data_IF_587008745477
#
_entry.id   IF_587008745477
#
_cell.length_a   1.000
_cell.length_b   1.000
_cell.length_c   1.000
_cell.angle_alpha   90.00
_cell.angle_beta   90.00
_cell.angle_gamma   90.00
#
_symmetry.space_group_name_H-M   'P 1'
#
loop_
_entity.id
_entity.type
_entity.pdbx_description
1 polymer ?
#
# COMPACT_ATOMS: atom_id res chain seq x y z
N UNK A 1 -21.05 -10.11 -0.32
CA UNK A 1 -20.97 -10.20 -1.48
C UNK A 1 -20.98 -9.25 -2.58
N UNK A 2 -20.09 -8.68 -3.46
CA UNK A 2 -20.02 -7.84 -4.07
C UNK A 2 -20.47 -7.97 -5.32
N UNK A 3 -20.72 -7.06 -6.53
CA UNK A 3 -20.95 -7.26 -8.05
C UNK A 3 -19.69 -6.36 -8.32
N UNK A 4 -19.11 -7.04 -9.29
CA UNK A 4 -18.38 -5.88 -9.85
C UNK A 4 -17.85 -6.74 -11.78
N UNK A 5 -18.43 -5.83 -12.78
CA UNK A 5 -17.84 -6.11 -14.24
C UNK A 5 -19.30 -7.13 -14.81
N UNK A 6 -20.15 -7.06 -13.99
CA UNK A 6 -21.32 -8.38 -14.15
C UNK A 6 -20.82 -9.49 -13.48
N UNK A 7 -19.76 -9.64 -12.74
CA UNK A 7 -19.56 -11.14 -11.98
C UNK A 7 -19.46 -10.57 -10.30
N UNK A 8 -20.03 -11.46 -10.22
CA UNK A 8 -19.97 -11.83 -8.35
C UNK A 8 -18.89 -12.36 -7.70
N UNK A 9 -18.90 -11.51 -6.66
CA UNK A 9 -17.90 -11.84 -5.93
C UNK A 9 -18.11 -11.64 -4.26
N UNK A 10 -17.65 -13.39 -4.14
CA UNK A 10 -17.58 -13.84 -2.50
C UNK A 10 -16.70 -13.73 -1.49
N UNK A 11 -16.86 -12.70 -0.67
CA UNK A 11 -15.66 -13.20 0.55
C UNK A 11 -15.84 -14.32 1.97
N UNK A 12 -15.31 -14.89 1.86
CA UNK A 12 -15.33 -15.97 2.75
C UNK A 12 -14.09 -16.36 3.95
N UNK A 13 -14.49 -16.33 5.33
CA UNK A 13 -13.17 -16.98 5.96
C UNK A 13 -12.89 -18.47 6.19
N UNK A 14 -11.55 -18.69 6.27
CA UNK A 14 -11.18 -19.91 6.19
C UNK A 14 -10.44 -19.96 7.61
N UNK A 15 -10.52 -21.56 8.33
CA UNK A 15 -9.15 -21.96 9.34
C UNK A 15 -9.99 -21.46 10.71
N UNK A 16 -9.27 -21.86 11.96
CA UNK A 16 -9.95 -21.18 13.09
C UNK A 16 -9.50 -19.80 13.35
N UNK A 17 -11.01 -19.19 13.71
CA UNK A 17 -10.88 -17.76 14.23
C UNK A 17 -9.87 -17.81 15.29
N UNK A 18 -9.47 -18.48 16.25
CA UNK A 18 -8.42 -18.78 17.36
C UNK A 18 -7.07 -19.00 16.99
N UNK A 19 -6.59 -18.94 15.81
CA UNK A 19 -5.27 -18.70 15.47
C UNK A 19 -5.22 -17.87 14.40
N UNK A 20 -3.78 -17.69 14.44
CA UNK A 20 -3.22 -16.85 13.52
C UNK A 20 -3.30 -17.28 11.79
N UNK A 21 -3.65 -18.43 11.44
CA UNK A 21 -3.69 -19.09 10.03
C UNK A 21 -5.61 -18.45 9.38
N UNK A 22 -5.88 -17.86 10.63
CA UNK A 22 -7.38 -17.34 9.82
C UNK A 22 -7.20 -15.99 9.50
N UNK A 23 -7.88 -16.52 7.93
CA UNK A 23 -7.72 -15.75 6.53
C UNK A 23 -8.76 -15.40 6.15
N UNK A 24 -8.96 -14.37 5.12
CA UNK A 24 -9.99 -13.97 4.11
C UNK A 24 -9.93 -14.33 2.89
N UNK A 25 -10.60 -15.43 2.26
CA UNK A 25 -10.43 -15.75 0.67
C UNK A 25 -11.84 -14.97 -0.07
N UNK A 26 -11.69 -15.51 -1.25
CA UNK A 26 -12.54 -14.65 -2.86
C UNK A 26 -13.32 -15.72 -3.27
N UNK A 27 -14.28 -16.07 -3.89
CA UNK A 27 -14.86 -16.58 -4.92
C UNK A 27 -15.42 -15.60 -5.50
N UNK A 28 -15.20 -16.06 -7.19
CA UNK A 28 -16.36 -15.73 -8.18
C UNK A 28 -17.44 -16.68 -9.02
N UNK A 29 -18.36 -15.58 -9.02
CA UNK A 29 -19.68 -16.55 -10.18
C UNK A 29 -20.35 -15.78 -11.01
N UNK A 30 -21.40 -16.28 -11.93
CA UNK A 30 -21.52 -15.23 -13.20
C UNK A 30 -23.14 -14.88 -12.31
N UNK A 31 -23.70 -15.43 -11.13
CA UNK A 31 -24.68 -15.12 -10.50
C UNK A 31 -25.02 -14.78 -9.54
N UNK A 32 -25.44 -14.17 -8.42
CA UNK A 32 -25.75 -13.96 -7.04
C UNK A 32 -26.08 -15.37 -6.42
N UNK A 33 -26.86 -15.92 -7.04
CA UNK A 33 -27.56 -17.30 -6.54
C UNK A 33 -26.52 -18.80 -7.20
N UNK A 34 -25.94 -18.12 -7.63
CA UNK A 34 -25.17 -19.45 -9.11
C UNK A 34 -23.73 -20.25 -8.06
N UNK A 35 -23.36 -20.89 -9.08
CA UNK A 35 -22.22 -21.16 -8.57
C UNK A 35 -20.84 -20.45 -8.25
N UNK A 36 -20.60 -20.40 -7.26
CA UNK A 36 -19.02 -19.57 -7.29
C UNK A 36 -17.51 -20.89 -7.18
N UNK A 37 -16.64 -20.25 -7.94
CA UNK A 37 -15.42 -20.90 -8.10
C UNK A 37 -14.41 -20.24 -7.26
N UNK A 38 -14.49 -20.80 -6.05
CA UNK A 38 -13.11 -20.41 -4.87
C UNK A 38 -11.49 -19.93 -6.25
N UNK A 39 -11.37 -18.96 -6.27
CA UNK A 39 -10.04 -18.39 -6.38
C UNK A 39 -8.93 -19.39 -5.86
N UNK A 40 -7.80 -20.02 -7.00
CA UNK A 40 -6.23 -20.36 -6.55
C UNK A 40 -5.86 -19.17 -5.70
N UNK A 41 -4.48 -19.65 -5.05
CA UNK A 41 -3.58 -18.69 -4.24
C UNK A 41 -2.88 -17.80 -5.59
N UNK A 42 -2.69 -18.31 -6.69
CA UNK A 42 -1.95 -17.51 -7.31
C UNK A 42 -2.65 -16.66 -8.32
N UNK A 43 -4.13 -17.32 -8.16
CA UNK A 43 -5.58 -16.04 -8.87
C UNK A 43 -5.78 -15.13 -7.69
N UNK A 44 -4.80 -14.85 -6.73
CA UNK A 44 -5.46 -14.12 -5.60
C UNK A 44 -6.49 -14.50 -4.77
N UNK A 45 -6.41 -15.79 -4.42
CA UNK A 45 -7.50 -15.98 -4.06
C UNK A 45 -8.15 -15.74 -2.39
N UNK A 46 -6.55 -15.74 -1.54
CA UNK A 46 -6.81 -15.09 -0.23
C UNK A 46 -6.19 -13.79 -0.52
N UNK A 47 -7.67 -12.92 0.10
CA UNK A 47 -7.35 -11.42 -0.23
C UNK A 47 -6.68 -10.60 0.92
N UNK A 48 -7.11 -11.60 2.34
CA UNK A 48 -6.48 -11.05 3.47
C UNK A 48 -5.74 -12.36 3.95
N UNK A 49 -4.20 -12.38 5.17
CA UNK A 49 -3.85 -13.04 5.59
C UNK A 49 -2.78 -12.48 7.03
N UNK A 50 -2.51 -13.39 7.90
CA UNK A 50 -1.55 -13.00 8.65
C UNK A 50 -0.31 -12.29 7.88
N UNK A 51 0.30 -11.05 8.16
CA UNK A 51 1.50 -10.39 7.15
C UNK A 51 2.44 -11.59 7.46
N UNK A 52 3.43 -11.39 6.54
CA UNK A 52 4.80 -12.33 6.32
C UNK A 52 6.10 -11.51 7.93
N UNK A 53 5.85 -10.75 8.11
CA UNK A 53 6.34 -10.41 9.63
C UNK A 53 6.78 -11.45 10.26
N UNK A 54 8.25 -11.41 10.83
CA UNK A 54 8.25 -12.52 11.93
C UNK A 54 7.49 -12.39 13.41
N UNK A 55 6.99 -10.84 13.52
CA UNK A 55 6.34 -10.49 14.54
C UNK A 55 4.94 -10.99 14.63
N UNK A 56 4.41 -11.30 13.44
CA UNK A 56 2.80 -10.83 12.99
C UNK A 56 2.17 -9.94 13.07
N UNK A 57 2.58 -8.56 13.10
CA UNK A 57 1.56 -7.89 13.61
C UNK A 57 1.08 -7.54 13.31
N UNK A 58 0.13 -8.11 12.54
CA UNK A 58 -1.46 -8.59 11.92
C UNK A 58 -1.27 -9.68 12.09
N UNK A 59 -2.14 -10.52 12.84
CA UNK A 59 -2.83 -12.04 12.45
C UNK A 59 -4.42 -12.65 12.99
N UNK A 60 -4.43 -13.46 12.03
CA UNK A 60 -5.67 -13.91 12.30
C UNK A 60 -6.95 -13.07 11.61
N UNK A 61 -6.61 -12.88 10.79
CA UNK A 61 -7.61 -11.74 9.77
C UNK A 61 -8.90 -12.46 9.22
N UNK A 62 -10.22 -12.04 9.36
CA UNK A 62 -11.49 -12.92 9.34
C UNK A 62 -12.12 -11.86 9.70
N UNK A 63 -13.67 -13.08 9.45
CA UNK A 63 -14.97 -12.21 10.01
C UNK A 63 -15.20 -10.78 9.03
N UNK A 64 -15.24 -10.97 7.81
CA UNK A 64 -15.18 -9.92 6.75
C UNK A 64 -16.64 -9.16 6.02
N UNK A 65 -16.72 -8.05 5.72
CA UNK A 65 -17.58 -7.54 5.10
C UNK A 65 -17.16 -6.44 3.96
N UNK A 66 -17.55 -6.43 2.82
CA UNK A 66 -16.55 -5.21 2.11
C UNK A 66 -18.16 -4.20 2.55
N UNK A 67 -17.57 -2.75 2.73
CA UNK A 67 -18.32 -1.55 2.34
C UNK A 67 -18.04 -0.86 1.63
N UNK A 68 -18.87 -0.33 -0.01
CA UNK A 68 -18.76 0.73 -0.66
C UNK A 68 -19.12 1.73 -0.29
N UNK A 69 -18.19 2.74 -0.32
CA UNK A 69 -18.15 4.46 -0.27
C UNK A 69 -18.09 5.04 -0.87
N UNK A 70 -18.62 6.34 -1.06
CA UNK A 70 -17.42 7.45 -1.85
C UNK A 70 -16.87 7.30 -2.71
N UNK A 71 -17.40 5.85 -3.78
CA UNK A 71 -17.41 5.67 -4.97
C UNK A 71 -15.63 4.79 -4.99
N UNK A 72 -15.11 4.37 -3.84
CA UNK A 72 -14.22 3.29 -3.32
C UNK A 72 -14.79 1.81 -2.16
N UNK A 73 -14.34 1.20 -2.15
CA UNK A 73 -14.37 -0.32 -1.62
C UNK A 73 -13.16 -0.53 -0.51
N UNK A 74 -14.02 -1.07 1.07
CA UNK A 74 -13.10 -1.33 1.62
C UNK A 74 -13.42 -2.48 1.98
N UNK A 75 -12.49 -3.40 3.00
CA UNK A 75 -12.34 -4.39 3.48
C UNK A 75 -12.87 -4.00 5.35
N UNK A 76 -13.74 -4.62 5.99
CA UNK A 76 -13.80 -4.18 6.83
C UNK A 76 -14.04 -5.45 7.47
N UNK A 77 -12.63 -6.03 8.72
CA UNK A 77 -12.27 -7.25 9.19
C UNK A 77 -12.21 -7.19 10.98
N UNK A 78 -11.95 -8.39 11.20
CA UNK A 78 -11.28 -8.53 12.29
C UNK A 78 -9.81 -9.17 12.66
N UNK A 79 -8.50 -8.11 13.30
CA UNK A 79 -7.38 -9.21 13.46
C UNK A 79 -7.31 -9.36 14.93
N UNK A 80 -6.36 -10.14 15.32
CA UNK A 80 -6.21 -10.31 16.81
C UNK A 80 -5.15 -9.49 17.33
N UNK A 81 -5.56 -8.89 18.08
CA UNK A 81 -4.76 -7.64 19.04
C UNK A 81 -3.37 -7.89 19.34
N UNK A 82 -2.94 -9.10 19.67
CA UNK A 82 -1.83 -9.85 19.18
C UNK A 82 -1.68 -11.60 19.19
N UNK A 83 -0.33 -12.43 18.37
CA UNK A 83 -0.77 -13.59 18.19
C UNK A 83 -0.81 -14.19 19.49
N UNK A 84 -0.37 -13.95 20.67
CA UNK A 84 -0.47 -14.32 21.79
C UNK A 84 -1.82 -14.58 22.70
N UNK A 85 -2.76 -13.26 22.24
CA UNK A 85 -3.92 -13.52 22.99
C UNK A 85 -4.72 -14.34 21.89
N UNK A 86 -4.47 -14.33 20.43
CA UNK A 86 -5.61 -15.36 19.88
C UNK A 86 -7.11 -14.39 19.39
N UNK A 87 -7.63 -15.22 19.12
CA UNK A 87 -9.31 -15.11 18.78
C UNK A 87 -9.98 -14.62 20.31
N UNK A 88 -8.95 -14.68 21.23
CA UNK A 88 -9.71 -14.40 22.71
C UNK A 88 -9.78 -12.63 22.89
N UNK A 89 -8.87 -11.89 21.70
CA UNK A 89 -8.44 -10.38 22.07
C UNK A 89 -8.82 -10.25 20.27
N UNK A 90 -9.67 -9.14 20.18
CA UNK A 90 -9.61 -8.62 18.74
C UNK A 90 -10.19 -7.29 18.38
N UNK A 91 -10.01 -6.49 17.43
CA UNK A 91 -10.13 -5.24 17.46
C UNK A 91 -10.75 -5.39 15.49
N UNK A 92 -11.11 -3.82 15.26
CA UNK A 92 -11.91 -4.23 13.96
C UNK A 92 -10.63 -3.20 13.49
N UNK A 93 -10.63 -4.16 12.03
CA UNK A 93 -9.72 -3.28 10.95
C UNK A 93 -10.14 -2.87 9.59
N UNK A 94 -9.44 -1.91 8.90
CA UNK A 94 -10.55 -1.88 7.55
C UNK A 94 -9.54 -1.24 6.71
N UNK A 95 -9.20 -1.58 5.26
CA UNK A 95 -8.28 -1.40 4.45
C UNK A 95 -8.90 -1.39 3.24
N UNK A 96 -8.62 -0.31 2.12
CA UNK A 96 -8.92 0.01 0.91
C UNK A 96 -9.39 -1.60 0.10
N UNK A 97 -9.98 -1.84 -0.36
CA UNK A 97 -9.70 -2.99 -1.63
C UNK A 97 -9.73 -2.07 -3.70
N UNK A 98 -8.63 -2.25 -4.54
CA UNK A 98 -8.39 -2.21 -5.58
C UNK A 98 -8.93 -3.72 -6.37
N UNK A 99 -9.45 -3.26 -7.42
CA UNK A 99 -9.99 -4.19 -8.38
C UNK A 99 -8.66 -4.42 -9.61
N UNK A 100 -8.37 -4.90 -9.62
CA UNK A 100 -6.38 -5.47 -10.53
C UNK A 100 -7.47 -6.65 -11.59
N UNK A 101 -6.64 -6.58 -12.83
CA UNK A 101 -6.94 -7.24 -13.67
C UNK A 101 -5.94 -8.39 -13.55
N UNK A 102 -6.28 -10.21 -13.54
CA UNK A 102 -5.33 -10.85 -13.61
C UNK A 102 -5.33 -11.91 -14.51
N UNK A 103 -4.39 -13.34 -14.83
CA UNK A 103 -5.01 -13.88 -15.72
C UNK A 103 -5.02 -15.33 -15.12
N UNK A 104 -6.20 -15.92 -15.13
CA UNK A 104 -6.57 -17.04 -14.83
C UNK A 104 -5.90 -18.00 -15.24
N UNK A 105 -6.24 -19.17 -14.15
CA UNK A 105 -5.54 -20.62 -14.63
C UNK A 105 -6.08 -21.20 -16.01
N UNK A 106 -7.15 -20.45 -17.06
CA UNK A 106 -7.66 -20.98 -18.37
C UNK A 106 -6.91 -19.43 -18.85
N UNK A 107 -6.06 -18.85 -19.02
CA UNK A 107 -5.27 -17.80 -19.58
C UNK A 107 -5.83 -16.92 -20.10
N UNK A 108 -7.60 -16.63 -19.49
CA UNK A 108 -8.82 -15.47 -19.25
C UNK A 108 -8.30 -14.54 -18.31
N UNK A 109 -8.48 -13.04 -19.06
CA UNK A 109 -8.66 -11.95 -18.04
C UNK A 109 -9.65 -12.04 -17.04
N UNK A 110 -9.21 -11.92 -15.93
CA UNK A 110 -10.26 -11.68 -14.71
C UNK A 110 -10.05 -10.70 -13.39
N UNK A 111 -10.97 -10.35 -13.35
CA UNK A 111 -11.28 -8.89 -12.51
C UNK A 111 -10.71 -9.32 -11.02
N UNK A 112 -10.18 -9.36 -10.12
CA UNK A 112 -10.16 -9.38 -8.78
C UNK A 112 -10.23 -8.52 -7.54
N UNK A 113 -10.63 -8.49 -6.51
CA UNK A 113 -10.47 -7.70 -5.37
C UNK A 113 -8.90 -7.92 -4.91
N UNK A 114 -8.11 -6.86 -4.61
CA UNK A 114 -6.74 -7.11 -3.93
C UNK A 114 -7.04 -5.78 -2.82
N UNK A 115 -6.44 -6.64 -1.67
CA UNK A 115 -6.82 -5.90 -0.47
C UNK A 115 -5.66 -5.09 0.01
N UNK A 116 -5.41 -3.56 -0.06
CA UNK A 116 -4.35 -2.37 0.20
C UNK A 116 -3.89 -2.65 1.59
N UNK A 117 -3.67 -4.56 2.54
CA UNK A 117 -3.59 -5.15 3.63
C UNK A 117 -2.89 -6.22 3.78
N UNK A 118 -3.54 -7.03 4.92
CA UNK A 118 -3.57 -5.97 5.89
C UNK A 118 -2.49 -5.26 6.54
N UNK A 119 -2.95 -3.85 7.15
CA UNK A 119 -1.96 -2.36 7.41
C UNK A 119 -2.11 -2.74 9.33
N UNK A 120 -0.61 -1.86 9.53
CA UNK A 120 -0.61 -1.29 10.56
C UNK A 120 -0.28 -0.01 10.94
N UNK A 121 0.41 0.54 9.24
CA UNK A 121 0.51 1.90 9.30
C UNK A 121 -0.35 3.15 9.31
N UNK A 122 -0.39 3.89 8.96
CA UNK A 122 -1.46 5.13 9.18
C UNK A 122 -2.17 5.41 7.74
N UNK A 123 -3.28 5.12 7.63
CA UNK A 123 -4.00 5.32 6.48
C UNK A 123 -4.81 6.66 6.56
N UNK A 124 -4.89 7.21 5.07
CA UNK A 124 -5.76 8.23 4.75
C UNK A 124 -7.38 7.94 5.51
N UNK A 125 -8.01 9.33 5.91
CA UNK A 125 -9.50 8.67 5.91
C UNK A 125 -9.70 8.78 4.90
N UNK A 126 -11.04 8.14 4.36
CA UNK A 126 -11.56 7.84 3.01
C UNK A 126 -12.13 9.59 2.68
N UNK A 127 -12.72 9.40 1.77
CA UNK A 127 -12.74 11.08 0.81
C UNK A 127 -13.78 11.49 1.21
N UNK A 128 -14.85 10.72 1.49
CA UNK A 128 -16.31 11.06 2.11
C UNK A 128 -16.55 11.50 3.47
N UNK A 129 -15.27 10.92 4.51
CA UNK A 129 -15.17 11.92 5.82
C UNK A 129 -14.26 12.91 5.99
N UNK A 130 -12.52 12.75 4.91
CA UNK A 130 -12.10 14.31 5.17
C UNK A 130 -12.21 14.83 3.93
N UNK A 131 -13.16 14.62 2.74
CA UNK A 131 -13.15 15.68 1.80
C UNK A 131 -11.89 15.46 0.66
N UNK A 132 -10.74 15.39 0.92
CA UNK A 132 -9.33 14.99 0.31
C UNK A 132 -9.58 13.39 -0.43
N UNK A 133 -9.43 13.78 -1.88
CA UNK A 133 -9.38 12.37 -2.35
C UNK A 133 -7.48 12.33 -2.52
N UNK A 134 -7.30 11.00 -2.62
CA UNK A 134 -5.60 10.81 -3.18
C UNK A 134 -5.87 11.19 -5.13
N UNK A 135 -5.02 12.40 -4.79
CA UNK A 135 -5.24 12.90 -6.37
C UNK A 135 -3.54 12.55 -6.94
N UNK A 136 -2.93 11.68 -6.62
CA UNK A 136 -1.20 10.96 -6.99
C UNK A 136 -1.82 10.15 -8.34
N UNK A 137 -2.89 9.73 -9.10
CA UNK A 137 -2.97 8.93 -9.91
C UNK A 137 -3.45 10.11 -11.60
N UNK A 138 -3.79 11.47 -10.94
CA UNK A 138 -4.04 12.76 -11.94
C UNK A 138 -2.52 13.17 -12.33
N UNK A 139 -1.28 12.58 -11.72
CA UNK A 139 -0.40 13.49 -12.21
C UNK A 139 0.43 12.56 -13.25
N UNK A 140 1.12 13.28 -13.93
CA UNK A 140 2.33 12.86 -14.55
C UNK A 140 3.35 12.48 -13.60
N UNK A 141 3.94 11.13 -14.00
CA UNK A 141 5.27 10.74 -12.82
C UNK A 141 6.28 10.49 -13.19
N UNK A 142 7.46 11.12 -12.89
CA UNK A 142 8.39 10.55 -13.40
C UNK A 142 9.58 10.82 -12.73
N UNK A 143 10.31 10.15 -12.60
CA UNK A 143 11.65 9.70 -11.78
C UNK A 143 13.28 9.96 -12.40
N UNK A 144 14.28 10.52 -11.42
CA UNK A 144 15.25 10.88 -12.59
C UNK A 144 16.23 9.26 -12.53
N UNK A 145 15.97 8.58 -11.91
CA UNK A 145 16.93 7.20 -11.33
C UNK A 145 16.47 5.83 -11.69
N UNK A 146 15.05 5.86 -12.31
CA UNK A 146 14.50 4.26 -12.47
C UNK A 146 15.44 3.15 -12.62
N UNK A 147 15.49 2.02 -12.24
CA UNK A 147 15.88 1.05 -12.27
C UNK A 147 15.84 0.47 -13.58
N UNK A 148 16.71 -0.64 -14.34
CA UNK A 148 16.37 -1.21 -15.68
C UNK A 148 14.88 -2.47 -15.37
N UNK A 149 13.80 -1.85 -16.58
CA UNK A 149 12.03 -2.68 -16.28
C UNK A 149 11.26 -2.29 -15.23
N UNK A 150 11.61 -0.87 -14.65
CA UNK A 150 10.80 -0.63 -13.59
C UNK A 150 10.26 0.43 -14.11
N UNK A 151 9.35 1.09 -13.44
CA UNK A 151 8.44 1.91 -14.06
C UNK A 151 7.96 3.20 -12.53
N UNK A 152 7.48 4.59 -12.87
CA UNK A 152 7.17 5.10 -12.11
C UNK A 152 6.01 5.57 -11.94
N UNK A 153 5.01 4.94 -13.09
CA UNK A 153 3.43 4.49 -12.72
C UNK A 153 3.21 3.66 -11.59
N UNK A 154 4.13 2.81 -11.13
CA UNK A 154 4.07 2.23 -9.77
C UNK A 154 3.83 2.80 -8.72
N UNK A 155 4.44 4.03 -8.80
CA UNK A 155 4.16 5.07 -7.40
C UNK A 155 2.85 5.59 -7.19
N UNK A 156 1.96 5.68 -7.98
CA UNK A 156 0.59 6.22 -8.14
C UNK A 156 -0.66 5.21 -8.79
N UNK A 157 -0.15 4.00 -8.79
CA UNK A 157 -1.37 2.79 -9.38
C UNK A 157 -2.32 2.60 -8.07
N UNK A 158 -2.15 3.25 -7.19
CA UNK A 158 -2.96 3.03 -6.26
C UNK A 158 -2.89 1.49 -5.59
N UNK A 159 -1.90 1.22 -5.37
CA UNK A 159 -1.67 -0.87 -4.86
C UNK A 159 -0.50 -0.63 -3.96
N UNK A 160 -0.91 -1.01 -2.88
CA UNK A 160 0.55 -0.93 -1.61
C UNK A 160 0.72 -2.39 -1.79
N UNK A 161 1.91 -2.99 -1.77
CA UNK A 161 2.85 -3.56 -1.36
C UNK A 161 3.32 -3.79 -0.35
N UNK A 162 2.63 -5.03 0.08
CA UNK A 162 2.93 -5.82 1.52
C UNK A 162 2.74 -7.01 1.52
N UNK A 163 4.00 -7.27 2.63
CA UNK A 163 4.51 -8.91 2.59
C UNK A 163 3.37 -9.65 3.49
N UNK A 164 3.08 -10.80 3.02
CA UNK A 164 1.82 -11.56 3.53
C UNK A 164 2.16 -12.86 3.48
N UNK A 165 2.00 -13.49 4.17
CA UNK A 165 2.20 -15.16 4.30
C UNK A 165 1.68 -16.16 2.59
N UNK A 166 0.88 -15.50 2.68
CA UNK A 166 -0.02 -15.85 1.05
C UNK A 166 -0.21 -15.28 -0.01
N UNK A 167 -0.25 -15.74 -1.09
CA UNK A 167 -0.46 -14.81 -2.23
C UNK A 167 0.99 -14.17 -3.04
N UNK A 168 2.03 -14.61 -2.14
CA UNK A 168 3.43 -13.84 -2.68
C UNK A 168 3.56 -13.54 -3.58
N UNK A 169 3.57 -14.85 -4.50
CA UNK A 169 3.81 -15.02 -5.95
C UNK A 169 2.97 -13.97 -6.71
N UNK A 170 1.70 -13.78 -6.55
CA UNK A 170 0.92 -12.88 -7.17
C UNK A 170 1.10 -11.81 -6.95
N UNK A 171 1.57 -11.49 -5.90
CA UNK A 171 1.90 -10.01 -5.34
C UNK A 171 2.87 -9.39 -5.57
N UNK A 172 4.06 -10.42 -5.83
CA UNK A 172 4.98 -10.09 -7.08
C UNK A 172 4.80 -9.57 -8.38
N UNK A 173 4.18 -10.55 -8.98
CA UNK A 173 3.49 -10.51 -10.33
C UNK A 173 3.31 -8.93 -10.45
N UNK A 174 1.94 -8.59 -9.89
CA UNK A 174 0.51 -8.02 -10.23
C UNK A 174 0.87 -6.64 -9.16
N UNK A 175 1.42 -6.30 -8.09
CA UNK A 175 1.65 -5.53 -7.23
C UNK A 175 2.77 -5.14 -7.50
N UNK A 176 3.22 -4.01 -7.99
CA UNK A 176 4.91 -3.64 -8.37
C UNK A 176 4.99 -2.30 -7.39
N UNK A 177 6.44 -2.42 -7.14
CA UNK A 177 7.35 -1.28 -6.46
C UNK A 177 8.22 -0.44 -7.48
N UNK A 178 8.14 0.81 -7.40
CA UNK A 178 9.41 1.26 -8.15
C UNK A 178 10.29 1.23 -7.78
N UNK A 179 11.49 0.76 -8.75
CA UNK A 179 12.77 0.33 -7.92
C UNK A 179 13.99 1.72 -8.59
N UNK A 180 14.51 2.08 -7.88
CA UNK A 180 15.89 3.10 -8.44
C UNK A 180 17.10 2.08 -7.73
N UNK A 181 18.09 2.90 -9.03
CA UNK A 181 19.73 2.49 -8.82
C UNK A 181 20.45 2.93 -7.84
N UNK A 182 20.26 4.71 -8.04
CA UNK A 182 20.42 5.26 -6.50
C UNK A 182 19.36 6.46 -5.99
N UNK A 183 19.99 7.61 -5.71
CA UNK A 183 19.08 9.06 -5.18
C UNK A 183 18.61 9.00 -6.06
N UNK A 184 17.29 9.57 -6.07
CA UNK A 184 16.26 9.88 -7.40
C UNK A 184 15.61 10.85 -6.84
N UNK A 185 15.00 11.36 -7.51
CA UNK A 185 14.31 13.30 -7.69
C UNK A 185 12.84 12.13 -8.20
N UNK A 186 11.77 12.40 -7.52
CA UNK A 186 10.60 11.87 -8.24
C UNK A 186 9.89 12.75 -8.43
N UNK A 187 9.43 13.43 -9.43
CA UNK A 187 8.49 14.67 -9.71
C UNK A 187 7.08 14.02 -10.23
N UNK A 188 5.75 14.61 -9.83
CA UNK A 188 4.47 14.15 -9.92
C UNK A 188 4.17 15.99 -10.55
N UNK A 189 3.49 15.72 -12.13
CA UNK A 189 3.20 17.35 -12.10
C UNK A 189 1.58 17.09 -12.46
N UNK A 190 0.77 18.12 -12.28
CA UNK A 190 -0.51 18.43 -12.22
C UNK A 190 -0.93 18.83 -13.70
N UNK A 191 -1.38 18.58 -13.97
CA UNK A 191 -2.86 19.09 -15.41
C UNK A 191 -3.30 20.27 -14.63
N UNK A 192 -2.28 21.81 -14.15
CA UNK A 192 -2.71 22.77 -13.47
C UNK A 192 -3.02 22.75 -12.10
N UNK A 193 -3.46 23.93 -11.10
CA UNK A 193 -3.09 23.99 -9.54
C UNK A 193 -4.08 23.01 -8.77
N UNK A 194 -3.69 21.91 -7.77
CA UNK A 194 -4.48 21.20 -7.19
C UNK A 194 -4.65 21.79 -5.52
N UNK A 195 -5.93 21.96 -4.92
CA UNK A 195 -5.36 22.12 -3.06
C UNK A 195 -4.99 20.67 -2.81
N UNK A 196 -4.01 20.83 -2.43
CA UNK A 196 -3.42 19.74 -1.25
C UNK A 196 -3.16 20.22 0.01
N UNK A 197 -2.94 18.62 0.87
CA UNK A 197 -3.03 18.94 2.34
C UNK A 197 -1.72 18.07 2.80
N UNK A 198 -1.40 17.00 2.18
CA UNK A 198 -1.17 15.88 2.60
C UNK A 198 -0.44 15.21 1.49
N UNK A 199 1.33 14.58 2.16
CA UNK A 199 1.58 13.44 1.18
C UNK A 199 2.27 12.80 2.19
N UNK A 200 1.82 11.09 1.41
CA UNK A 200 1.96 9.72 2.28
C UNK A 200 3.09 9.28 0.78
N UNK A 201 3.81 8.58 1.33
CA UNK A 201 5.46 7.99 0.55
C UNK A 201 5.15 6.93 1.33
N UNK A 202 5.25 5.31 0.62
CA UNK A 202 4.68 4.34 1.28
C UNK A 202 6.49 3.65 1.02
N UNK A 203 6.77 2.51 1.92
CA UNK A 203 7.99 2.33 1.57
C UNK A 203 7.79 0.81 1.25
N UNK A 204 9.17 0.51 0.48
CA UNK A 204 8.81 -1.21 0.29
C UNK A 204 8.42 -1.86 1.39
N UNK A 205 8.29 -3.07 0.81
CA UNK A 205 7.66 -4.02 1.95
C UNK A 205 9.27 -4.68 1.88
N UNK A 206 9.94 -4.44 1.27
CA UNK A 206 11.51 -5.41 2.05
C UNK A 206 12.59 -4.31 2.54
N UNK A 207 12.99 -4.82 3.61
CA UNK A 207 14.10 -3.57 4.01
C UNK A 207 15.19 -3.31 3.54
N UNK A 208 15.67 -4.57 2.60
CA UNK A 208 16.86 -4.18 1.59
C UNK A 208 16.67 -3.15 0.47
N UNK A 209 15.58 -2.67 0.30
CA UNK A 209 15.04 -1.67 -0.30
C UNK A 209 14.42 -0.25 0.01
N UNK A 210 14.41 -0.36 1.64
CA UNK A 210 13.74 0.97 2.42
C UNK A 210 14.21 1.60 1.93
N UNK A 211 14.05 2.99 2.74
CA UNK A 211 14.10 4.16 2.65
C UNK A 211 14.22 4.62 4.58
N UNK A 212 15.07 5.44 4.84
CA UNK A 212 14.97 5.25 5.96
C UNK A 212 14.62 6.94 6.61
N UNK A 213 14.81 8.32 5.61
CA UNK A 213 14.46 9.69 5.41
C UNK A 213 14.34 9.93 3.94
N UNK A 214 13.36 11.23 4.12
CA UNK A 214 13.10 11.58 2.42
C UNK A 214 13.58 12.87 2.79
N UNK A 215 15.07 12.89 1.81
CA UNK A 215 15.97 14.43 2.11
C UNK A 215 15.38 15.27 1.64
N UNK A 216 14.66 15.33 1.20
CA UNK A 216 13.92 16.52 0.27
C UNK A 216 12.52 16.39 -0.13
N UNK A 217 11.62 17.56 0.03
CA UNK A 217 10.04 17.75 -0.64
C UNK A 217 9.86 19.16 -1.45
N UNK A 218 9.63 19.32 -2.33
CA UNK A 218 9.81 20.69 -2.40
C UNK A 218 7.94 20.82 -3.53
N UNK A 219 7.44 21.96 -3.15
CA UNK A 219 6.28 22.04 -3.79
C UNK A 219 6.12 23.58 -4.80
N UNK A 220 6.24 23.37 -5.76
CA UNK A 220 5.61 24.62 -6.46
C UNK A 220 4.05 25.18 -6.62
N UNK A 221 3.73 26.21 -5.69
CA UNK A 221 2.55 26.55 -5.39
C UNK A 221 2.21 28.08 -6.24
N UNK A 222 1.07 28.32 -6.18
CA UNK A 222 0.34 29.75 -6.44
C UNK A 222 -0.05 30.37 -4.91
N UNK A 223 0.12 31.27 -4.67
CA UNK A 223 -0.30 32.17 -3.51
C UNK A 223 -1.82 32.80 -3.60
N UNK A 224 -2.51 33.43 -2.82
CA UNK A 224 -3.72 34.36 -3.11
C UNK A 224 -3.47 35.36 -4.27
N UNK A 225 -2.35 35.86 -4.49
CA UNK A 225 -1.85 37.35 -4.96
C UNK A 225 -1.62 36.69 -6.42
N UNK A 226 -1.50 35.17 -6.61
CA UNK A 226 -1.39 34.52 -8.23
C UNK A 226 0.28 34.67 -8.42
N UNK A 227 1.15 34.82 -7.32
CA UNK A 227 2.08 35.15 -7.62
C UNK A 227 2.75 33.21 -7.46
N UNK A 228 3.79 32.59 -8.07
CA UNK A 228 4.34 31.65 -7.77
C UNK A 228 5.43 31.41 -6.71
N UNK A 229 5.80 30.48 -6.45
CA UNK A 229 6.27 29.93 -4.97
C UNK A 229 6.79 28.54 -4.94
N UNK A 230 8.00 28.25 -4.68
CA UNK A 230 8.64 26.75 -3.79
C UNK A 230 8.56 26.79 -2.73
N UNK A 231 7.91 26.09 -2.07
CA UNK A 231 7.76 25.48 -0.85
C UNK A 231 8.53 24.24 -0.55
N UNK A 232 9.27 24.29 0.60
CA UNK A 232 10.11 23.17 1.14
C UNK A 232 9.81 22.39 2.54
N UNK A 233 9.28 21.77 2.38
CA UNK A 233 9.92 20.46 3.42
C UNK A 233 11.23 19.34 3.18
N UNK A 234 12.08 19.72 4.62
CA UNK A 234 13.13 18.41 4.60
C UNK A 234 13.46 18.07 5.76
N UNK A 235 13.90 16.84 5.43
CA UNK A 235 14.14 15.73 6.06
C UNK A 235 12.52 14.32 7.09
N UNK A 236 12.34 14.71 6.20
CA UNK A 236 10.78 14.03 6.62
C UNK A 236 11.16 12.57 6.80
N UNK A 237 11.72 12.36 8.37
CA UNK A 237 11.69 10.76 9.35
C UNK A 237 10.09 10.44 9.77
N UNK A 238 10.23 8.83 9.75
CA UNK A 238 9.06 8.22 10.14
C UNK A 238 9.76 7.16 11.03
N UNK A 239 8.67 6.76 11.96
CA UNK A 239 9.16 5.11 12.68
C UNK A 239 8.10 4.21 11.76
N UNK A 240 8.87 3.66 11.43
CA UNK A 240 8.31 2.26 10.41
C UNK A 240 8.72 0.70 10.79
N UNK A 241 9.58 0.97 11.54
CA UNK A 241 10.24 -0.53 11.67
C UNK A 241 9.42 -0.99 12.56
N UNK A 242 9.07 -2.86 12.42
CA UNK A 242 9.16 -3.34 13.38
C UNK A 242 10.20 -4.45 13.59
N UNK A 243 10.27 -4.38 15.03
CA UNK A 243 11.46 -5.51 15.67
C UNK A 243 10.77 -7.00 15.67
N UNK A 244 11.35 -8.11 15.64
CA UNK A 244 11.13 -9.43 16.29
C UNK A 244 12.11 -9.71 17.40
N UNK A 245 11.53 -10.62 18.44
CA UNK A 245 12.00 -10.92 19.54
C UNK A 245 12.68 -12.16 19.23
N UNK A 246 12.09 -12.84 18.12
CA UNK A 246 12.81 -14.12 17.85
C UNK A 246 13.92 -14.10 17.24
N UNK A 247 14.27 -13.89 16.39
CA UNK A 247 15.61 -13.51 15.47
C UNK A 247 16.52 -12.46 15.39
N UNK A 248 16.16 -11.31 16.58
CA UNK A 248 16.39 -9.89 15.92
C UNK A 248 16.41 -8.98 14.91
N UNK A 249 15.77 -9.48 13.93
CA UNK A 249 15.21 -9.16 12.28
C UNK A 249 14.28 -8.19 12.80
N UNK A 250 14.91 -6.90 11.94
CA UNK A 250 13.79 -5.67 11.86
C UNK A 250 13.15 -5.90 9.98
N UNK A 251 12.08 -5.64 10.76
CA UNK A 251 11.20 -5.77 9.20
C UNK A 251 10.40 -4.66 9.08
N UNK A 252 10.10 -4.29 7.63
CA UNK A 252 9.00 -2.96 7.59
C UNK A 252 7.18 -3.43 8.12
N UNK A 253 6.69 -2.68 8.89
CA UNK A 253 5.68 -2.40 9.27
C UNK A 253 4.33 -2.65 7.94
N UNK A 254 3.35 -3.80 8.01
CA UNK A 254 2.38 -3.73 6.72
C UNK A 254 1.92 -2.00 6.75
N UNK A 255 2.40 -1.22 5.38
CA UNK A 255 2.01 0.10 4.85
C UNK A 255 2.58 0.97 5.97
N UNK A 256 4.00 0.65 5.79
CA UNK A 256 4.57 2.02 6.62
C UNK A 256 5.14 2.94 5.54
N UNK A 257 4.25 4.47 5.69
CA UNK A 257 4.84 5.57 5.15
C UNK A 257 5.49 6.50 6.21
N UNK A 258 5.91 7.22 4.75
CA UNK A 258 6.15 9.01 5.64
C UNK A 258 5.38 9.80 5.19
N UNK A 259 5.22 10.36 6.43
CA UNK A 259 3.72 11.63 6.39
C UNK A 259 4.21 12.79 6.16
N UNK A 260 3.52 13.38 5.17
CA UNK A 260 3.60 14.99 5.65
C UNK A 260 2.36 15.68 5.64
N UNK A 261 2.17 16.36 6.59
CA UNK A 261 0.67 17.02 6.93
C UNK A 261 1.08 18.64 6.71
N UNK A 262 0.34 19.55 5.85
CA UNK A 262 0.78 20.98 5.82
C UNK A 262 -1.08 21.93 5.55
N UNK A 263 -1.14 22.93 6.28
CA UNK A 263 -1.86 23.78 5.69
C UNK A 263 -2.40 23.67 3.90
N UNK A 264 -3.89 23.52 3.65
CA UNK A 264 -3.83 23.79 2.22
C UNK A 264 -2.77 24.77 1.05
N UNK A 265 -2.82 24.23 0.58
CA UNK A 265 -1.82 25.00 -0.60
C UNK A 265 -2.28 24.40 -1.97
N UNK A 266 -2.08 25.49 -2.67
CA UNK A 266 -2.08 25.29 -4.44
C UNK A 266 -1.14 24.83 -5.17
N UNK A 267 -1.01 23.63 -5.54
CA UNK A 267 0.47 23.70 -6.15
C UNK A 267 0.06 22.38 -7.66
N UNK A 268 1.01 22.70 -8.55
CA UNK A 268 0.87 22.56 -9.80
C UNK A 268 1.67 21.15 -9.60
N UNK A 269 2.86 21.17 -9.04
CA UNK A 269 4.12 20.32 -9.50
C UNK A 269 4.81 20.08 -8.24
N UNK A 270 5.19 19.01 -7.68
CA UNK A 270 5.58 18.32 -6.48
C UNK A 270 6.56 17.25 -7.13
N UNK A 271 8.20 17.23 -6.04
CA UNK A 271 9.46 17.36 -6.43
C UNK A 271 9.98 16.32 -5.03
N UNK A 272 10.26 14.83 -5.11
CA UNK A 272 10.50 14.12 -4.04
C UNK A 272 11.74 14.00 -3.88
N UNK A 273 12.82 13.99 -3.31
CA UNK A 273 14.19 13.64 -3.41
C UNK A 273 14.63 12.19 -2.36
N UNK A 274 14.71 11.20 -2.27
CA UNK A 274 14.85 10.22 -1.36
C UNK A 274 16.13 9.49 -2.04
N UNK A 275 17.06 8.89 -0.94
CA UNK A 275 18.38 8.28 -1.28
C UNK A 275 18.05 6.73 -0.53
N UNK A 276 18.58 5.92 -1.15
CA UNK A 276 18.67 4.20 -0.38
C UNK A 276 19.28 4.29 1.16
N UNK A 277 18.86 3.77 2.05
CA UNK A 277 19.37 3.60 3.21
C UNK A 277 21.32 2.99 3.43
N UNK A 278 21.42 3.35 3.90
CA UNK A 278 23.03 3.18 4.61
C UNK A 278 23.01 1.38 5.14
N UNK A 279 23.77 0.87 4.94
CA UNK A 279 24.28 -0.28 5.84
C UNK A 279 24.09 0.05 7.67
N UNK A 280 24.54 1.48 8.13
CA UNK A 280 24.29 1.35 9.35
C UNK A 280 22.87 1.61 9.44
N UNK A 281 22.31 2.09 8.41
CA UNK A 281 20.86 2.45 9.11
C UNK A 281 20.38 0.93 8.76
N UNK A 282 20.40 0.02 7.94
CA UNK A 282 20.05 -1.63 8.11
C UNK A 282 21.03 -2.20 8.06
N UNK A 283 20.92 -2.59 9.73
CA UNK A 283 22.10 -4.14 10.04
C UNK A 283 20.97 -5.16 9.99
N UNK A 284 21.54 -5.25 8.38
CA UNK A 284 20.83 -6.58 8.01
C UNK A 284 22.13 -7.55 7.73
N UNK A 285 22.20 -8.65 7.72
CA UNK A 285 22.80 -9.99 7.77
C UNK A 285 23.54 -9.67 5.94
N UNK A 286 24.29 -9.49 5.45
CA UNK A 286 25.27 -9.91 4.08
C UNK A 286 24.98 -8.79 2.94
N UNK A 287 24.36 -7.59 3.16
CA UNK A 287 24.43 -6.32 2.30
C UNK A 287 26.15 -5.98 2.22
N UNK A 288 26.69 -6.53 0.96
CA UNK A 288 27.83 -5.45 0.57
C UNK A 288 27.61 -4.23 -0.62
N UNK A 289 27.28 -3.02 0.52
CA UNK A 289 26.53 -2.33 -0.28
C UNK A 289 25.76 -1.15 -0.11
N UNK A 290 25.61 -0.24 -0.50
CA UNK A 290 24.07 0.51 -0.73
C UNK A 290 22.60 -0.25 -1.35
N UNK A 291 21.77 -0.44 -0.36
CA UNK A 291 20.77 -0.92 -0.67
C UNK A 291 20.28 -0.78 -2.09
N UNK A 292 19.15 -1.14 -2.76
CA UNK A 292 18.63 -0.92 -3.58
C UNK A 292 17.32 -0.31 -2.86
N UNK A 293 16.76 0.75 -3.86
CA UNK A 293 15.56 1.85 -3.03
C UNK A 293 14.43 1.45 -4.13
N UNK A 294 13.36 1.28 -3.00
CA UNK A 294 12.14 0.95 -3.58
C UNK A 294 11.39 1.16 -2.97
N UNK A 295 10.05 1.90 -3.73
CA UNK A 295 8.83 2.48 -3.31
C UNK A 295 7.71 1.61 -3.46
N UNK A 296 6.66 2.00 -2.91
CA UNK A 296 5.16 1.20 -3.16
C UNK A 296 4.45 2.09 -3.76
N UNK A 297 4.13 3.23 -3.25
CA UNK A 297 3.26 4.23 -3.65
C UNK A 297 3.30 5.72 -3.07
N UNK A 298 2.50 6.62 -3.57
CA UNK A 298 2.67 7.83 -3.19
C UNK A 298 1.33 8.22 -3.50
N UNK A 299 0.85 8.73 -2.49
CA UNK A 299 -0.49 9.48 -1.89
C UNK A 299 -0.58 10.72 -1.87
N UNK A 300 -1.21 11.46 -2.75
CA UNK A 300 -1.08 13.31 -2.41
C UNK A 300 -2.90 13.08 -1.91
N UNK A 301 -3.34 13.73 -0.77
CA UNK A 301 -4.49 14.33 -0.48
C UNK A 301 -4.91 15.22 -0.77
N UNK A 302 -5.40 15.64 -2.06
CA UNK A 302 -6.02 16.83 -2.66
C UNK A 302 -7.81 17.24 -2.84
N UNK A 303 -7.82 17.91 -3.94
CA UNK A 303 -8.90 18.23 -4.33
C UNK A 303 -9.13 19.07 -5.80
#
# INVERSE_FOLDING_TARGET
>A
MTEHNGKYYLTYSVNSYQDKTYQVCQAVGDSPLGEFRKLSEAEGGILLSTDASLRDDVSGTGHSTILSAGGNDYIVYHAHNSVAAGGSSRHVAIDEIKWITIEDEEGNALDIMYANGPTTGVQPLPEFASGYANIAPEAEVSATALAEGSSASYLTDGLLSVNRYANYDMVERYVREAEFGEETTITLKFDGYRAMRALMIYNSKNMDSAFFDITRIEFDCRREDGSLVTKYIDHLAFDWLAYTSVDDVDVIRPAAAAIAEFDEMECDEIRITVTPATQEQIPVHGLNGLAELALSEIRVLGK
#
